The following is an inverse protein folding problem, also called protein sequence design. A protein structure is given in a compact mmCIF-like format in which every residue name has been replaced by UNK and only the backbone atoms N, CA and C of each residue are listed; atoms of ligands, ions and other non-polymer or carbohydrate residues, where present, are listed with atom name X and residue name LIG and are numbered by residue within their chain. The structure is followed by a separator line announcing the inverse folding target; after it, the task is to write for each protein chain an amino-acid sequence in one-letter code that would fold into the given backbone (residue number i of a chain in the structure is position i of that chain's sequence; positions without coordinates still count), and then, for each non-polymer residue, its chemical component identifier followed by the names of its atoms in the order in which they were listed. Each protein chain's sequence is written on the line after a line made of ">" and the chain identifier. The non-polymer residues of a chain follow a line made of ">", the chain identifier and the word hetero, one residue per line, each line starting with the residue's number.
data_IF_756726299804
#
_entry.id   IF_756726299804
#
_cell.length_a   1.000
_cell.length_b   1.000
_cell.length_c   1.000
_cell.angle_alpha   90.00
_cell.angle_beta   90.00
_cell.angle_gamma   90.00
#
_symmetry.space_group_name_H-M   'P 1'
#
loop_
_entity.id
_entity.type
_entity.pdbx_description
1 polymer ?
#
# COMPACT_ATOMS: atom_id res chain seq x y z
N UNK A 1 30.19 -7.03 -3.47
CA UNK A 1 30.32 -7.42 -2.14
C UNK A 1 28.56 -6.75 -2.05
N UNK A 2 28.48 -8.35 -1.20
CA UNK A 2 27.05 -8.29 -0.52
C UNK A 2 26.61 -7.30 0.13
N UNK A 3 27.37 -6.55 0.91
CA UNK A 3 26.72 -5.41 1.94
C UNK A 3 26.63 -4.20 0.96
N UNK A 4 27.43 -4.43 0.02
CA UNK A 4 27.67 -2.79 -0.80
C UNK A 4 26.21 -2.63 -1.98
N UNK A 5 25.63 -4.22 -2.19
CA UNK A 5 24.28 -4.22 -3.30
C UNK A 5 23.18 -4.59 -1.91
N UNK A 6 23.60 -4.52 -0.87
CA UNK A 6 22.01 -4.77 0.07
C UNK A 6 21.81 -3.50 0.46
N UNK A 7 22.74 -1.89 0.66
CA UNK A 7 22.55 -1.16 0.75
C UNK A 7 22.11 -0.30 -0.54
N UNK A 8 22.68 -0.44 -1.55
CA UNK A 8 22.03 0.22 -2.47
C UNK A 8 20.40 0.01 -2.99
N UNK A 9 20.25 -1.87 -2.95
CA UNK A 9 18.77 -1.97 -2.57
C UNK A 9 17.93 -1.34 -1.99
N UNK A 10 18.46 -1.34 -0.32
CA UNK A 10 17.48 -0.71 0.33
C UNK A 10 17.48 1.11 -0.09
N UNK A 11 18.20 1.58 -0.27
CA UNK A 11 18.24 2.81 -0.57
C UNK A 11 17.26 3.33 -2.28
N UNK A 12 17.19 2.72 -2.93
CA UNK A 12 16.51 2.51 -3.81
C UNK A 12 14.96 2.07 -3.61
N UNK A 13 14.62 1.54 -2.42
CA UNK A 13 13.10 1.05 -1.88
C UNK A 13 12.96 2.36 -1.12
N UNK A 14 14.10 2.98 -0.37
CA UNK A 14 13.66 4.18 0.00
C UNK A 14 13.41 5.07 -0.23
N UNK A 15 14.25 5.24 -2.10
CA UNK A 15 13.43 6.50 -2.89
C UNK A 15 12.40 6.28 -3.67
N UNK A 16 11.98 4.91 -3.88
CA UNK A 16 10.44 4.71 -3.97
C UNK A 16 9.33 4.64 -3.26
N UNK A 17 10.08 4.57 -2.12
CA UNK A 17 8.78 5.05 -1.00
C UNK A 17 8.49 6.77 -0.72
N UNK A 18 9.76 7.36 -0.88
CA UNK A 18 9.51 9.10 -0.71
C UNK A 18 8.92 9.32 -1.91
N UNK A 19 8.96 8.80 -3.28
CA UNK A 19 8.10 8.97 -4.64
C UNK A 19 6.60 8.67 -4.73
N UNK A 20 6.23 8.04 -3.53
CA UNK A 20 4.98 7.82 -3.91
C UNK A 20 3.72 8.91 -3.80
N UNK A 21 3.00 8.54 -4.50
CA UNK A 21 1.67 9.92 -4.72
C UNK A 21 0.80 10.12 -3.27
N UNK A 22 -0.21 11.04 -3.33
CA UNK A 22 -0.93 10.67 -2.22
C UNK A 22 -1.97 9.75 -2.76
N UNK A 23 -2.18 9.58 -3.88
CA UNK A 23 -2.88 8.23 -4.03
C UNK A 23 -2.35 7.00 -3.77
N UNK A 24 -0.94 6.74 -4.10
CA UNK A 24 -0.51 5.38 -3.95
C UNK A 24 -0.45 5.72 -2.27
N UNK A 25 -0.36 6.39 -1.55
CA UNK A 25 -0.20 6.63 0.20
C UNK A 25 -0.97 6.09 0.76
N UNK A 26 -1.86 6.57 0.40
CA UNK A 26 -3.80 6.51 0.40
C UNK A 26 -3.65 4.52 0.65
N UNK A 27 -3.49 4.05 -0.50
CA UNK A 27 -3.27 3.02 -0.47
C UNK A 27 -3.01 1.97 0.43
N UNK A 28 -1.94 2.55 0.48
CA UNK A 28 -0.92 1.71 2.14
C UNK A 28 -1.17 2.03 3.13
N UNK A 29 -1.64 3.34 3.18
CA UNK A 29 -2.21 3.59 4.96
C UNK A 29 -3.69 2.77 5.54
N UNK A 30 -3.92 2.15 4.04
CA UNK A 30 -5.45 1.02 4.47
C UNK A 30 -5.52 0.16 5.13
N UNK A 31 -3.79 -0.46 4.79
CA UNK A 31 -2.98 -1.31 5.95
C UNK A 31 -2.90 -1.25 7.35
N UNK A 32 -2.71 0.08 7.78
CA UNK A 32 -2.18 0.75 9.39
C UNK A 32 -3.86 1.00 9.51
N UNK A 33 -4.94 1.91 8.81
CA UNK A 33 -6.29 1.87 9.38
C UNK A 33 -6.98 1.01 10.04
N UNK A 34 -6.58 -0.25 8.94
CA UNK A 34 -7.49 -1.09 9.15
C UNK A 34 -7.04 -1.93 10.15
N UNK A 35 -5.25 -1.74 10.39
CA UNK A 35 -4.89 -2.91 11.28
C UNK A 35 -4.50 -4.45 10.91
N UNK A 36 -4.29 -4.60 9.36
CA UNK A 36 -4.29 -6.13 8.42
C UNK A 36 -3.35 -6.28 7.73
N UNK A 37 -2.82 -7.21 7.90
CA UNK A 37 -0.94 -7.44 6.66
C UNK A 37 -1.52 -7.97 5.25
N UNK A 38 -3.08 -8.35 5.14
CA UNK A 38 -3.78 -8.64 4.08
C UNK A 38 -4.67 -8.16 3.87
N UNK A 39 -5.34 -7.56 2.55
CA UNK A 39 -6.17 -6.66 1.89
C UNK A 39 -6.76 -7.22 0.87
N UNK A 40 -7.85 -7.24 0.82
CA UNK A 40 -8.49 -7.72 -0.97
C UNK A 40 -8.43 -6.44 -1.74
N UNK A 41 -7.65 -6.46 -2.60
CA UNK A 41 -7.79 -5.00 -3.72
C UNK A 41 -7.83 -5.31 -4.92
N UNK A 42 -8.35 -4.35 -5.57
CA UNK A 42 -8.88 -4.28 -6.86
C UNK A 42 -7.30 -4.59 -8.20
N UNK A 43 -7.38 -5.40 -8.59
CA UNK A 43 -6.05 -5.34 -9.56
C UNK A 43 -5.78 -4.61 -10.64
N UNK A 44 -7.29 -4.39 -11.20
CA UNK A 44 -7.13 -4.03 -12.61
C UNK A 44 -7.05 -2.22 -12.05
N UNK A 45 -7.33 -1.98 -10.96
CA UNK A 45 -6.91 -0.38 -10.76
C UNK A 45 -5.70 0.16 -10.89
N UNK A 46 -5.60 1.20 -11.75
CA UNK A 46 -4.09 1.57 -12.30
C UNK A 46 -3.16 1.87 -11.53
N UNK A 47 -3.73 2.54 -9.62
CA UNK A 47 -3.28 3.10 -8.77
C UNK A 47 -2.24 1.81 -8.17
N UNK A 48 -3.11 0.82 -7.56
CA UNK A 48 -2.76 -0.82 -7.32
C UNK A 48 -2.01 -1.61 -7.97
N UNK A 49 -2.64 -1.34 -9.30
CA UNK A 49 -1.56 -2.21 -10.74
C UNK A 49 0.02 -1.45 -10.74
N UNK A 50 0.04 -0.22 -10.52
CA UNK A 50 1.39 0.14 -10.27
C UNK A 50 1.88 0.16 -9.16
N UNK A 51 1.84 0.07 -8.42
CA UNK A 51 1.87 -0.25 -6.50
C UNK A 51 2.74 -2.11 -6.45
N UNK A 52 2.13 -2.61 -7.32
CA UNK A 52 2.38 -4.17 -7.87
C UNK A 52 3.76 -3.60 -8.86
N UNK A 53 3.67 -3.48 -9.63
CA UNK A 53 4.65 -3.31 -10.88
C UNK A 53 6.06 -2.44 -10.26
N UNK A 54 5.89 -1.60 -9.30
CA UNK A 54 7.15 -0.99 -8.38
C UNK A 54 7.51 -1.88 -6.99
N UNK A 55 6.92 -2.99 -7.18
CA UNK A 55 7.01 -4.26 -6.12
C UNK A 55 7.17 -3.52 -4.43
N UNK A 56 6.16 -2.76 -4.39
CA UNK A 56 5.87 -1.83 -3.17
C UNK A 56 4.63 -2.68 -2.09
N UNK A 57 3.27 -3.34 -3.64
CA UNK A 57 2.62 -4.72 -3.35
C UNK A 57 2.88 -5.83 -3.49
N UNK A 58 2.74 -6.89 -3.09
CA UNK A 58 2.55 -8.03 -3.76
C UNK A 58 1.87 -8.78 -3.36
N UNK A 59 1.35 -10.30 -4.36
CA UNK A 59 0.02 -10.71 -4.35
C UNK A 59 0.46 -11.89 -3.15
N UNK A 60 -0.89 -12.20 -2.56
CA UNK A 60 -0.64 -13.45 -1.90
C UNK A 60 -0.87 -14.83 -2.16
N UNK A 61 -1.43 -14.68 -3.37
CA UNK A 61 -1.98 -15.94 -4.14
C UNK A 61 -2.00 -16.02 -5.39
N UNK A 62 -1.21 -16.95 -6.35
CA UNK A 62 -1.09 -16.38 -7.60
C UNK A 62 -2.04 -17.18 -8.55
N UNK A 63 -2.44 -16.08 -9.62
CA UNK A 63 -3.48 -16.14 -10.18
C UNK A 63 -3.07 -17.45 -11.56
N UNK A 64 -3.49 -18.88 -11.02
CA UNK A 64 -3.35 -19.48 -12.10
C UNK A 64 -4.67 -19.77 -13.16
N UNK A 65 -4.38 -18.97 -14.00
CA UNK A 65 -5.19 -19.20 -15.46
C UNK A 65 -6.34 -19.18 -15.42
N UNK A 66 -7.05 -18.39 -14.25
CA UNK A 66 -8.19 -17.83 -13.99
C UNK A 66 -8.22 -16.44 -14.98
N UNK A 67 -9.26 -16.10 -15.93
CA UNK A 67 -9.08 -14.84 -16.34
C UNK A 67 -10.00 -14.05 -15.08
N UNK A 68 -8.91 -12.92 -14.86
CA UNK A 68 -9.17 -11.82 -13.69
C UNK A 68 -10.59 -11.21 -15.01
N UNK A 69 -11.90 -11.18 -13.78
CA UNK A 69 -13.16 -10.05 -14.15
C UNK A 69 -12.86 -8.58 -13.74
N UNK A 70 -12.95 -7.73 -14.00
CA UNK A 70 -13.28 -6.17 -14.18
C UNK A 70 -13.52 -6.35 -12.53
N UNK A 71 -12.90 -5.74 -11.81
CA UNK A 71 -13.13 -5.21 -10.43
C UNK A 71 -12.88 -6.60 -9.80
N UNK A 72 -12.47 -7.53 -9.94
CA UNK A 72 -12.43 -8.57 -8.64
C UNK A 72 -11.10 -8.21 -7.97
N UNK A 73 -11.24 -8.92 -6.38
CA UNK A 73 -10.16 -8.37 -5.41
C UNK A 73 -9.47 -9.67 -5.27
N UNK A 74 -8.04 -9.01 -5.29
CA UNK A 74 -7.03 -10.32 -4.59
C UNK A 74 -6.74 -9.88 -3.54
N UNK A 75 -6.07 -10.72 -2.33
CA UNK A 75 -5.31 -10.76 -0.95
C UNK A 75 -3.31 -10.46 -1.73
N UNK A 76 -3.80 -8.92 -1.24
CA UNK A 76 -2.38 -8.34 -1.72
C UNK A 76 -1.93 -8.13 0.11
N UNK A 77 -0.59 -7.60 -0.34
CA UNK A 77 0.16 -7.12 1.41
C UNK A 77 1.19 -6.02 1.20
N UNK A 78 1.56 -5.71 1.77
CA UNK A 78 3.12 -4.63 1.51
C UNK A 78 4.35 -5.79 1.62
N UNK A 79 4.78 -5.20 0.73
CA UNK A 79 6.07 -6.49 0.39
C UNK A 79 7.03 -6.36 1.85
N UNK A 80 7.56 -7.35 2.54
CA UNK A 80 8.05 -7.16 3.18
C UNK A 80 9.79 -6.32 3.56
N UNK A 81 10.40 -6.06 2.32
CA UNK A 81 11.05 -5.37 2.33
C UNK A 81 10.82 -3.75 2.34
N UNK A 82 9.96 -3.37 1.80
CA UNK A 82 9.25 -1.79 2.20
C UNK A 82 8.50 -2.02 3.49
N UNK A 83 7.64 -2.71 4.10
CA UNK A 83 7.26 -2.32 4.93
C UNK A 83 8.24 -2.19 6.47
N UNK A 84 9.83 -2.91 6.24
CA UNK A 84 10.51 -2.74 6.88
C UNK A 84 11.26 -1.18 7.27
N UNK A 85 11.00 -0.69 6.26
CA UNK A 85 11.65 0.66 6.10
C UNK A 85 10.27 2.01 6.08
N UNK A 86 9.24 1.58 5.63
CA UNK A 86 7.65 2.54 5.98
C UNK A 86 7.49 2.97 7.22
N UNK A 87 7.45 4.25 7.36
CA UNK A 87 7.18 4.95 8.44
C UNK A 87 5.78 5.63 7.85
N UNK A 88 5.21 5.64 9.29
CA UNK A 88 3.77 6.78 9.17
C UNK A 88 3.84 8.07 8.71
N UNK A 89 4.84 8.62 8.75
CA UNK A 89 5.14 10.38 7.69
C UNK A 89 5.13 9.65 6.37
N UNK A 90 5.58 8.56 6.18
CA UNK A 90 5.54 8.36 4.14
C UNK A 90 4.54 8.00 3.74
N UNK A 91 3.40 7.63 4.66
CA UNK A 91 2.03 7.32 4.12
C UNK A 91 1.16 8.30 4.66
N UNK A 92 1.50 9.37 5.40
CA UNK A 92 0.58 9.98 6.15
C UNK A 92 -0.25 9.75 7.26
N UNK A 93 -0.03 9.17 7.53
CA UNK A 93 -0.81 7.94 8.50
C UNK A 93 -0.44 8.79 10.01
N UNK A 94 -1.71 9.03 10.73
CA UNK A 94 -1.58 9.93 12.18
C UNK A 94 -1.79 8.82 12.67
N UNK A 95 -1.37 8.01 14.30
CA UNK A 95 -1.54 7.06 15.04
C UNK A 95 -2.75 7.82 16.22
N UNK A 96 -2.61 8.88 16.59
CA UNK A 96 -3.63 9.84 17.15
C UNK A 96 -4.10 10.78 16.55
N UNK A 97 -4.89 10.85 15.25
CA UNK A 97 -5.27 11.88 14.99
C UNK A 97 -6.04 12.60 15.72
N UNK A 98 -6.47 14.48 15.68
CA UNK A 98 -7.49 14.93 16.03
C UNK A 98 -8.96 14.44 14.86
N UNK A 99 -9.93 15.12 15.68
CA UNK A 99 -10.97 14.66 14.49
C UNK A 99 -11.14 14.98 13.44
N UNK A 100 -10.57 16.25 13.18
CA UNK A 100 -10.02 17.28 11.83
C UNK A 100 -9.14 16.37 10.28
N UNK A 101 -8.42 16.04 11.65
CA UNK A 101 -6.98 14.95 11.02
C UNK A 101 -7.93 13.37 10.27
N UNK A 102 -8.29 12.82 11.18
CA UNK A 102 -9.35 12.06 11.01
C UNK A 102 -10.52 11.75 9.95
N UNK A 103 -11.37 12.88 9.68
CA UNK A 103 -12.17 13.07 8.55
C UNK A 103 -11.29 13.10 7.48
N UNK A 104 -10.10 14.42 7.28
CA UNK A 104 -9.15 14.28 6.50
C UNK A 104 -8.44 12.90 5.78
N UNK A 105 -8.51 12.41 6.38
CA UNK A 105 -7.98 10.95 5.96
C UNK A 105 -9.09 9.83 5.74
N UNK A 106 -9.75 9.79 6.32
CA UNK A 106 -11.12 9.17 5.58
C UNK A 106 -11.88 9.65 4.56
N UNK A 107 -11.70 10.87 4.54
CA UNK A 107 -12.29 11.50 2.93
C UNK A 107 -10.75 10.96 1.88
N UNK A 108 -9.79 10.72 2.02
CA UNK A 108 -9.27 10.56 1.20
C UNK A 108 -8.57 9.27 0.34
N UNK A 109 -9.50 8.24 1.66
CA UNK A 109 -9.85 7.05 1.23
C UNK A 109 -9.71 6.31 -0.46
N UNK A 110 -9.21 5.59 -1.14
CA UNK A 110 -9.32 5.01 -2.00
C UNK A 110 -10.99 4.80 -2.57
N UNK A 111 -11.53 4.94 -3.72
CA UNK A 111 -12.60 4.47 -3.91
C UNK A 111 -12.87 3.25 -3.32
N UNK A 112 -12.23 2.28 -3.47
CA UNK A 112 -12.86 0.58 -3.52
C UNK A 112 -12.86 0.55 -1.61
N UNK A 113 -12.31 1.35 -1.00
CA UNK A 113 -12.37 1.27 0.47
C UNK A 113 -13.46 1.55 1.06
N UNK A 114 -14.87 2.20 0.42
CA UNK A 114 -15.39 3.12 1.13
C UNK A 114 -16.32 2.69 2.25
N UNK A 115 -16.38 1.63 2.19
CA UNK A 115 -17.56 1.00 3.09
C UNK A 115 -16.40 0.07 4.38
N UNK A 116 -15.29 0.63 3.94
CA UNK A 116 -14.73 0.37 5.23
C UNK A 116 -13.99 1.83 6.29
N UNK A 117 -15.03 2.00 7.31
CA UNK A 117 -14.68 3.19 8.46
C UNK A 117 -13.84 2.87 9.38
N UNK A 118 -12.90 2.89 10.02
CA UNK A 118 -11.62 2.28 10.75
C UNK A 118 -10.51 3.37 11.01
N UNK A 119 -10.77 4.07 11.87
CA UNK A 119 -9.52 4.93 12.71
C UNK A 119 -9.46 4.33 14.26
#
# INVERSE_FOLDING_TARGET
>A
NYEIKFKKVKAEIKQTVKDLDYREQSVLREFFLRGQSSISMPIDNDVISGLLDKKVLKMNRQINGSTVGYGMKFPLSINNYVNEILTNEDIQFIANPTDEQKNQILENRPDWAENSRRY
#
